data_IF_119450252945
#
_entry.id   IF_119450252945
#
_cell.length_a   1.000
_cell.length_b   1.000
_cell.length_c   1.000
_cell.angle_alpha   90.00
_cell.angle_beta   90.00
_cell.angle_gamma   90.00
#
_symmetry.space_group_name_H-M   'P 1'
#
loop_
_entity.id
_entity.type
_entity.pdbx_description
1 polymer ?
#
# COMPACT_ATOMS: atom_id res chain seq x y z
N UNK A 1 7.43 -11.22 -12.15
CA UNK A 1 8.20 -10.77 -11.19
C UNK A 1 7.60 -10.11 -9.67
N UNK A 2 7.56 -11.01 -8.69
CA UNK A 2 6.38 -10.35 -7.57
C UNK A 2 7.25 -9.49 -6.40
N UNK A 3 6.67 -9.19 -5.92
CA UNK A 3 7.76 -8.17 -5.01
C UNK A 3 6.98 -8.79 -3.29
N UNK A 4 8.24 -8.97 -2.91
CA UNK A 4 8.18 -9.46 -1.30
C UNK A 4 8.10 -8.73 -0.40
N UNK A 5 7.59 -8.71 0.38
CA UNK A 5 7.77 -7.23 1.68
C UNK A 5 8.52 -5.65 1.26
N UNK A 6 6.87 -4.88 -0.10
CA UNK A 6 7.28 -3.55 0.16
C UNK A 6 6.77 -2.91 1.49
N UNK A 7 7.71 -1.75 1.60
CA UNK A 7 7.16 -0.93 2.94
C UNK A 7 7.13 0.22 2.11
N UNK A 8 6.26 1.31 1.90
CA UNK A 8 6.09 2.92 1.12
C UNK A 8 5.72 3.97 2.41
N UNK A 9 6.26 4.53 2.90
CA UNK A 9 5.88 5.51 3.90
C UNK A 9 5.62 6.74 2.33
N UNK A 10 4.20 7.51 2.78
CA UNK A 10 4.05 8.39 1.69
C UNK A 10 3.29 9.75 2.81
N UNK A 11 3.58 10.78 2.37
CA UNK A 11 3.21 11.72 2.80
C UNK A 11 1.62 12.29 2.10
N UNK A 12 1.60 11.54 1.37
CA UNK A 12 0.20 12.20 0.19
C UNK A 12 0.59 11.20 -0.78
N UNK A 13 -1.18 10.14 -1.27
CA UNK A 13 -0.99 9.25 -2.10
C UNK A 13 -2.48 10.03 -2.81
N UNK A 14 -2.22 9.87 -4.39
CA UNK A 14 -3.43 9.83 -5.07
C UNK A 14 -3.66 8.82 -5.57
N UNK A 15 -4.77 8.06 -6.11
CA UNK A 15 -5.05 7.36 -6.68
C UNK A 15 -6.22 6.94 -7.04
N UNK A 16 -7.00 6.18 -8.26
CA UNK A 16 -8.09 5.61 -8.36
C UNK A 16 -8.03 4.21 -7.87
N UNK A 17 -8.79 3.42 -7.09
CA UNK A 17 -8.86 2.32 -6.37
C UNK A 17 -10.23 2.14 -6.74
N UNK A 18 -10.10 0.78 -7.49
CA UNK A 18 -11.00 -0.30 -7.27
C UNK A 18 -10.81 -1.48 -6.32
N UNK A 19 -11.87 -1.80 -5.91
CA UNK A 19 -11.68 -3.01 -4.51
C UNK A 19 -12.61 -3.97 -4.87
N UNK A 20 -12.59 -5.08 -4.94
CA UNK A 20 -13.35 -6.08 -5.02
C UNK A 20 -13.68 -7.23 -3.80
N UNK A 21 -14.89 -7.59 -3.40
CA UNK A 21 -15.56 -8.18 -2.01
C UNK A 21 -14.53 -7.24 -0.83
N UNK A 22 -14.93 -6.09 -0.43
CA UNK A 22 -14.45 -5.37 0.20
C UNK A 22 -15.38 -6.21 1.50
N UNK A 23 -15.14 -5.99 2.60
CA UNK A 23 -15.42 -6.45 3.76
C UNK A 23 -15.58 -5.46 4.87
N UNK A 24 -16.55 -4.73 5.27
CA UNK A 24 -16.02 -3.38 6.74
C UNK A 24 -17.25 -4.20 7.67
N UNK A 25 -16.38 -3.79 9.07
CA UNK A 25 -17.17 -4.38 10.36
C UNK A 25 -17.26 -5.42 10.57
N UNK A 26 -15.98 -6.56 10.16
CA UNK A 26 -15.78 -7.50 10.75
C UNK A 26 -15.45 -8.17 12.13
N UNK A 27 -15.39 -8.85 13.02
CA UNK A 27 -14.09 -8.85 13.88
C UNK A 27 -13.02 -9.45 13.24
N UNK A 28 -11.54 -8.30 14.14
CA UNK A 28 -10.90 -8.91 13.24
C UNK A 28 -10.05 -9.80 13.51
N UNK A 29 -10.38 -10.69 14.71
CA UNK A 29 -9.59 -11.96 14.75
C UNK A 29 -10.45 -13.05 13.82
N UNK A 30 -11.36 -12.94 12.63
CA UNK A 30 -11.79 -13.49 12.20
C UNK A 30 -11.38 -13.12 10.57
N UNK A 31 -10.49 -12.35 10.25
CA UNK A 31 -9.79 -11.81 9.20
C UNK A 31 -9.28 -12.95 8.53
N UNK A 32 -9.45 -13.23 7.51
CA UNK A 32 -8.90 -14.78 7.01
C UNK A 32 -8.32 -14.27 5.55
N UNK A 33 -8.91 -12.86 4.78
CA UNK A 33 -8.48 -12.91 3.19
C UNK A 33 -6.73 -13.19 2.90
N UNK A 34 -6.18 -12.53 4.37
CA UNK A 34 -4.52 -12.25 4.37
C UNK A 34 -4.17 -13.80 5.14
N UNK A 35 -3.40 -14.61 5.25
CA UNK A 35 -2.50 -15.45 6.14
C UNK A 35 -1.73 -14.40 7.09
N UNK A 36 -2.42 -14.52 8.43
CA UNK A 36 -1.67 -13.87 9.60
C UNK A 36 -2.06 -12.37 9.94
N UNK A 37 -2.95 -12.06 8.77
CA UNK A 37 -3.57 -10.79 8.28
C UNK A 37 -4.40 -10.15 9.65
N UNK A 38 -5.55 -11.15 10.75
CA UNK A 38 -5.73 -11.04 11.79
C UNK A 38 -5.64 -10.22 13.02
N UNK A 39 -6.53 -9.12 13.48
CA UNK A 39 -5.75 -8.60 14.02
C UNK A 39 -6.36 -9.12 15.64
N UNK A 40 -6.69 -8.41 17.13
CA UNK A 40 -7.28 -9.17 18.30
C UNK A 40 -8.57 -9.22 18.14
N UNK A 41 -9.41 -10.36 18.62
CA UNK A 41 -10.59 -10.49 18.13
C UNK A 41 -11.19 -9.60 19.18
N UNK A 42 -12.82 -9.57 19.06
CA UNK A 42 -13.28 -8.11 19.53
C UNK A 42 -13.26 -7.43 19.07
N UNK A 43 -12.18 -6.84 17.96
CA UNK A 43 -12.20 -5.35 17.48
C UNK A 43 -12.82 -5.35 16.05
N UNK A 44 -12.64 -4.00 16.01
CA UNK A 44 -12.84 -4.11 14.14
C UNK A 44 -12.07 -3.67 13.51
N UNK A 45 -12.24 -4.81 12.21
CA UNK A 45 -11.37 -5.56 11.17
C UNK A 45 -11.94 -5.11 9.40
N UNK A 46 -11.50 -5.13 8.59
CA UNK A 46 -11.65 -5.27 7.56
C UNK A 46 -11.18 -5.90 6.48
N UNK A 47 -11.12 -6.07 5.46
CA UNK A 47 -10.62 -6.95 4.72
C UNK A 47 -10.84 -6.86 3.27
N UNK A 48 -10.38 -7.42 2.02
CA UNK A 48 -10.83 -7.18 1.00
C UNK A 48 -9.68 -7.99 -0.09
N UNK A 49 -10.81 -8.81 -1.02
CA UNK A 49 -9.95 -10.46 -1.70
C UNK A 49 -8.94 -9.41 -2.76
N UNK A 50 -9.47 -8.17 -3.24
CA UNK A 50 -8.14 -7.54 -4.78
C UNK A 50 -8.62 -5.74 -4.44
N UNK A 51 -7.46 -5.55 -4.36
CA UNK A 51 -7.42 -3.93 -4.67
C UNK A 51 -6.42 -3.82 -5.24
N UNK A 52 -7.30 -3.12 -6.44
CA UNK A 52 -6.35 -2.70 -7.74
C UNK A 52 -6.29 -1.17 -7.26
N UNK A 53 -4.74 -0.83 -7.60
CA UNK A 53 -4.60 0.65 -7.73
C UNK A 53 -4.24 1.31 -9.50
N UNK A 54 -5.16 2.28 -10.11
CA UNK A 54 -4.40 2.86 -11.08
C UNK A 54 -4.37 4.15 -11.03
N UNK A 55 -3.19 4.41 -11.58
CA UNK A 55 -2.47 6.60 -11.87
C UNK A 55 -2.18 6.65 -10.13
N UNK A 56 -1.42 5.64 -9.85
CA UNK A 56 -0.81 6.04 -8.30
C UNK A 56 0.44 6.67 -8.48
N UNK A 57 -0.36 8.20 -7.69
CA UNK A 57 0.73 8.97 -7.39
C UNK A 57 1.06 9.27 -6.29
N UNK A 58 2.30 8.86 -6.26
CA UNK A 58 2.85 8.65 -4.35
C UNK A 58 4.46 10.13 -4.19
N UNK A 59 3.78 10.95 -3.60
CA UNK A 59 4.64 11.56 -2.59
C UNK A 59 5.41 10.75 -1.10
N UNK A 60 6.09 9.76 -1.62
CA UNK A 60 6.97 9.36 -0.34
C UNK A 60 8.70 10.17 0.05
N UNK A 61 8.51 9.82 1.54
CA UNK A 61 9.37 10.54 1.66
C UNK A 61 10.85 9.28 2.12
N UNK A 62 10.32 8.75 2.02
CA UNK A 62 11.18 7.15 1.69
C UNK A 62 10.51 5.71 1.38
N UNK A 63 11.11 5.18 0.30
CA UNK A 63 10.62 3.72 0.01
C UNK A 63 11.61 3.01 0.05
N UNK A 64 11.45 1.57 0.74
CA UNK A 64 12.32 0.35 1.45
C UNK A 64 11.62 -0.72 0.81
N UNK A 65 12.19 -1.17 -0.23
CA UNK A 65 12.06 -3.02 -0.79
C UNK A 65 13.10 -3.90 -0.64
N UNK A 66 12.70 -5.05 0.17
CA UNK A 66 14.05 -6.36 -0.13
C UNK A 66 14.36 -5.88 -1.93
N UNK A 67 13.75 -5.67 -3.13
CA UNK A 67 13.52 -6.06 -4.30
C UNK A 67 12.80 -4.82 -5.15
N UNK A 68 13.47 -4.09 -5.44
CA UNK A 68 12.14 -3.33 -6.41
C UNK A 68 12.29 -3.48 -8.33
N UNK A 69 11.30 -4.17 -8.51
CA UNK A 69 11.25 -4.47 -10.27
C UNK A 69 9.98 -3.66 -10.33
N UNK A 70 9.85 -2.72 -10.69
CA UNK A 70 8.58 -2.13 -11.64
C UNK A 70 9.49 -1.67 -12.89
N UNK A 71 8.37 -2.46 -14.14
CA UNK A 71 8.86 -2.28 -15.64
C UNK A 71 9.33 -0.89 -15.64
N UNK A 72 8.38 0.21 -15.08
CA UNK A 72 8.30 1.18 -16.13
C UNK A 72 7.95 2.59 -14.87
N UNK A 73 9.13 2.12 -13.75
CA UNK A 73 9.41 3.51 -12.46
C UNK A 73 10.48 4.91 -13.60
N UNK A 74 9.82 6.00 -13.46
CA UNK A 74 10.39 6.98 -14.11
C UNK A 74 11.10 7.63 -12.33
N UNK A 75 12.06 6.82 -12.30
CA UNK A 75 12.74 7.96 -10.83
C UNK A 75 13.50 9.19 -11.95
N UNK A 76 13.27 10.39 -11.10
CA UNK A 76 14.01 11.63 -11.84
C UNK A 76 14.69 11.91 -10.34
N UNK A 77 16.00 12.42 -10.02
CA UNK A 77 16.50 13.04 -9.10
C UNK A 77 16.68 14.10 -10.04
N UNK A 78 16.21 15.68 -9.44
CA UNK A 78 17.08 16.76 -9.19
C UNK A 78 17.91 17.45 -8.32
N UNK A 79 19.34 17.40 -8.49
CA UNK A 79 19.42 18.46 -8.02
C UNK A 79 19.45 19.46 -7.47
N UNK A 80 19.68 20.05 -6.15
CA UNK A 80 19.11 21.32 -5.15
C UNK A 80 18.75 21.40 -4.04
N UNK A 81 18.82 22.17 -2.91
CA UNK A 81 18.17 22.11 -1.63
C UNK A 81 16.54 22.39 -2.45
N UNK A 82 15.53 21.44 -2.57
CA UNK A 82 13.95 21.56 -2.32
C UNK A 82 13.64 21.05 -0.72
N UNK A 83 13.54 22.17 -0.43
CA UNK A 83 13.47 22.00 1.16
C UNK A 83 11.57 22.04 0.73
N UNK A 84 10.92 21.17 1.42
CA UNK A 84 9.18 21.38 1.04
C UNK A 84 9.14 21.96 2.11
N UNK A 85 8.18 23.33 2.29
CA UNK A 85 7.40 24.06 3.07
C UNK A 85 6.10 23.66 2.69
#
# INVERSE_FOLDING_TARGET
>A
MDIDDLVIDVAVGQTAASIRDLELGRDAGTLDEVPSGGGPAGTFGSQARVVTLRNVRLGAWAVTAATFSLSDLHLRVLPGTHECY
#
